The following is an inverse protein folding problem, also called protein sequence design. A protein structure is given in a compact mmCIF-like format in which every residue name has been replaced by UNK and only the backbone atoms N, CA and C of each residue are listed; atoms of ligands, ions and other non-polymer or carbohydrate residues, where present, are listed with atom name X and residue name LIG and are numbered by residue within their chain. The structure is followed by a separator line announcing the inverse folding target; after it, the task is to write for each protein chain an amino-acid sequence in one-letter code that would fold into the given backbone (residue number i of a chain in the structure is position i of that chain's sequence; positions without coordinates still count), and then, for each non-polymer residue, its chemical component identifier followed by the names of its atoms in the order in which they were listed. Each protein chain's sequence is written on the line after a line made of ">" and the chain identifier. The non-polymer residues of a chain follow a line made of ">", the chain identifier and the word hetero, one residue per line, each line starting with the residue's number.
data_IF_729914115326
#
_entry.id   IF_729914115326
#
_cell.length_a   1.000
_cell.length_b   1.000
_cell.length_c   1.000
_cell.angle_alpha   90.00
_cell.angle_beta   90.00
_cell.angle_gamma   90.00
#
_symmetry.space_group_name_H-M   'P 1'
#
loop_
_entity.id
_entity.type
_entity.pdbx_description
1 polymer ?
#
# COMPACT_ATOMS: atom_id res chain seq x y z
N UNK A 1 28.80 -1.27 17.18
CA UNK A 1 27.94 -0.27 17.43
C UNK A 1 26.66 -0.59 17.66
N UNK A 2 25.94 -0.04 19.13
CA UNK A 2 24.52 0.20 19.16
C UNK A 2 24.37 1.44 18.58
N UNK A 3 23.69 1.18 17.46
CA UNK A 3 23.20 2.58 17.23
C UNK A 3 21.90 2.56 17.69
N UNK A 4 21.25 3.84 18.55
CA UNK A 4 20.34 4.27 19.09
C UNK A 4 19.28 4.73 17.83
N UNK A 5 18.14 4.11 18.04
CA UNK A 5 17.16 4.37 17.88
C UNK A 5 16.59 5.92 16.98
N UNK A 6 17.03 7.19 17.83
CA UNK A 6 17.53 8.31 17.36
C UNK A 6 18.37 8.89 16.23
N UNK A 7 19.00 7.80 15.89
CA UNK A 7 20.07 7.96 15.01
C UNK A 7 19.55 7.58 13.58
N UNK A 8 19.16 6.25 13.94
CA UNK A 8 18.43 5.56 12.60
C UNK A 8 17.32 6.16 12.22
N UNK A 9 16.44 7.04 13.37
CA UNK A 9 15.30 7.76 12.44
C UNK A 9 15.68 9.00 11.64
N UNK A 10 17.36 9.53 12.03
CA UNK A 10 17.75 10.99 11.45
C UNK A 10 18.39 11.04 10.10
N UNK A 11 18.90 9.46 10.35
CA UNK A 11 19.61 9.03 9.08
C UNK A 11 18.34 8.92 7.98
N UNK A 12 17.34 8.46 8.34
CA UNK A 12 16.36 7.75 7.14
C UNK A 12 15.99 9.33 6.37
N UNK A 13 15.23 10.10 7.57
CA UNK A 13 14.94 11.14 6.77
C UNK A 13 15.78 11.99 6.25
N UNK A 14 17.21 12.20 6.80
CA UNK A 14 18.13 12.96 5.79
C UNK A 14 18.42 12.00 4.66
N UNK A 15 18.21 10.75 4.73
CA UNK A 15 18.57 10.05 3.41
C UNK A 15 17.51 10.32 2.06
N UNK A 16 16.16 10.41 3.31
CA UNK A 16 14.97 10.72 2.02
C UNK A 16 15.01 11.97 1.17
N UNK A 17 15.69 13.38 2.42
CA UNK A 17 15.74 14.39 1.92
C UNK A 17 16.81 14.47 0.59
N UNK A 18 17.91 13.90 1.08
CA UNK A 18 19.24 13.79 -0.08
C UNK A 18 18.78 13.44 -0.89
N UNK A 19 18.37 12.18 -1.61
CA UNK A 19 17.75 11.63 -2.12
C UNK A 19 16.59 11.72 -3.36
N UNK A 20 15.76 12.65 -2.68
CA UNK A 20 14.33 12.98 -3.04
C UNK A 20 13.47 11.96 -3.35
N UNK A 21 12.44 12.62 -4.09
CA UNK A 21 11.15 11.61 -4.03
C UNK A 21 11.24 10.83 -5.64
N UNK A 22 11.67 9.19 -5.47
CA UNK A 22 11.42 8.59 -6.35
C UNK A 22 10.37 8.64 -7.90
N UNK A 23 10.89 8.60 -9.00
CA UNK A 23 10.11 8.52 -10.34
C UNK A 23 8.82 7.06 -10.08
N UNK A 24 8.15 7.60 -10.34
CA UNK A 24 7.16 6.34 -10.26
C UNK A 24 6.51 6.41 -11.79
N UNK A 25 5.48 4.89 -11.68
CA UNK A 25 4.61 5.39 -12.62
C UNK A 25 3.06 5.53 -11.87
N UNK A 26 2.68 6.05 -12.66
CA UNK A 26 0.88 6.56 -12.19
C UNK A 26 0.09 5.61 -12.00
N UNK A 27 -0.31 5.60 -10.95
CA UNK A 27 -1.42 4.87 -10.21
C UNK A 27 -2.76 5.27 -10.30
N UNK A 28 -3.94 4.82 -11.42
CA UNK A 28 -5.42 5.54 -11.30
C UNK A 28 -6.00 5.67 -10.06
N UNK A 29 -5.48 5.45 -8.45
CA UNK A 29 -6.09 5.53 -7.29
C UNK A 29 -6.42 7.03 -7.12
N UNK A 30 -7.37 7.77 -6.83
CA UNK A 30 -7.60 9.03 -6.48
C UNK A 30 -7.38 8.97 -4.86
N UNK A 31 -7.00 9.50 -4.89
CA UNK A 31 -6.50 10.54 -3.19
C UNK A 31 -7.46 12.06 -2.98
N UNK A 32 -8.17 12.46 -4.14
CA UNK A 32 -9.03 13.32 -4.12
C UNK A 32 -7.92 14.53 -3.97
N UNK A 33 -8.52 16.09 -3.74
CA UNK A 33 -8.11 17.16 -3.94
C UNK A 33 -6.70 17.21 -2.76
N UNK A 34 -5.90 17.78 -2.87
CA UNK A 34 -4.47 17.76 -1.70
C UNK A 34 -5.20 18.95 -1.02
N UNK A 35 -5.53 18.82 0.34
CA UNK A 35 -5.96 19.75 1.49
C UNK A 35 -4.53 19.80 1.96
N UNK A 36 -4.57 21.59 2.11
CA UNK A 36 -3.62 22.41 3.07
C UNK A 36 -3.17 21.66 4.08
N UNK A 37 -2.38 21.95 4.86
CA UNK A 37 -2.11 21.25 6.03
C UNK A 37 -3.21 21.93 7.16
N UNK A 38 -3.67 21.30 7.95
CA UNK A 38 -4.38 22.08 8.89
C UNK A 38 -4.64 21.02 10.15
N UNK A 39 -4.99 21.95 11.36
CA UNK A 39 -5.74 20.92 11.98
C UNK A 39 -6.81 20.38 12.15
N UNK A 40 -7.63 18.97 12.56
CA UNK A 40 -8.71 18.36 12.01
C UNK A 40 -8.92 17.71 10.85
N UNK A 41 -7.56 17.75 9.75
CA UNK A 41 -8.09 17.46 8.54
C UNK A 41 -8.50 15.74 8.80
N UNK A 42 -8.59 14.91 7.57
CA UNK A 42 -8.94 13.57 7.78
C UNK A 42 -7.58 12.74 6.95
N UNK A 43 -7.31 11.57 8.14
CA UNK A 43 -6.29 11.05 7.82
C UNK A 43 -6.70 10.39 6.40
N UNK A 44 -5.72 10.54 5.03
CA UNK A 44 -5.99 9.81 4.12
C UNK A 44 -5.11 8.22 4.05
N UNK A 45 -5.85 7.15 4.40
CA UNK A 45 -5.02 5.27 4.49
C UNK A 45 -5.48 5.37 3.39
N UNK A 46 -4.39 4.82 3.06
CA UNK A 46 -3.80 3.62 1.52
C UNK A 46 -3.76 2.21 2.35
N UNK A 47 -4.96 1.39 2.25
CA UNK A 47 -4.77 -0.23 2.40
C UNK A 47 -4.78 -0.80 1.13
N UNK A 48 -3.93 -2.20 1.07
CA UNK A 48 -3.73 -3.25 0.19
C UNK A 48 -2.68 -4.09 0.35
N UNK A 49 -3.16 -5.18 -0.58
CA UNK A 49 -2.69 -6.41 -0.18
C UNK A 49 -0.81 -6.23 -0.34
N UNK A 50 0.38 -7.10 0.35
CA UNK A 50 1.51 -6.61 0.36
C UNK A 50 2.14 -6.87 -1.57
N UNK A 51 2.63 -5.70 -1.52
CA UNK A 51 3.69 -5.55 -2.43
C UNK A 51 2.77 -5.00 -3.71
N UNK A 52 1.36 -4.53 -3.58
CA UNK A 52 0.16 -3.78 -4.33
C UNK A 52 1.01 -2.15 -5.09
N UNK A 53 1.95 -1.86 -4.20
CA UNK A 53 2.25 -0.62 -4.77
C UNK A 53 1.68 0.35 -3.64
N UNK A 54 1.53 0.34 -2.45
CA UNK A 54 1.04 1.80 -1.64
C UNK A 54 2.41 2.37 -1.23
N UNK A 55 3.64 2.07 -0.89
CA UNK A 55 4.37 3.17 -1.18
C UNK A 55 4.68 4.04 -2.14
N UNK A 56 5.03 3.39 -3.40
CA UNK A 56 4.80 3.94 -5.00
C UNK A 56 3.55 5.00 -4.78
N UNK A 57 2.79 4.67 -4.56
CA UNK A 57 1.51 5.71 -4.75
C UNK A 57 1.38 6.78 -3.82
N UNK A 58 2.27 6.71 -2.44
CA UNK A 58 2.49 7.47 -1.64
C UNK A 58 3.48 8.62 -2.23
N UNK A 59 4.41 8.17 -3.04
CA UNK A 59 5.56 9.18 -3.99
C UNK A 59 4.58 10.00 -4.74
N UNK A 60 3.87 9.04 -5.55
CA UNK A 60 2.78 9.75 -6.63
C UNK A 60 2.43 10.71 -5.96
N UNK A 61 1.83 10.90 -4.57
CA UNK A 61 1.01 11.94 -4.05
C UNK A 61 1.92 12.88 -3.51
N UNK A 62 3.16 12.52 -3.23
CA UNK A 62 4.70 14.05 -2.85
C UNK A 62 4.79 14.83 -4.25
N UNK A 63 4.80 14.13 -5.46
CA UNK A 63 4.80 14.84 -6.54
C UNK A 63 3.64 15.58 -7.03
N UNK A 64 1.92 15.08 -6.56
CA UNK A 64 1.62 16.38 -6.86
C UNK A 64 1.60 17.28 -5.90
N UNK A 65 1.88 16.92 -4.47
CA UNK A 65 1.98 17.61 -3.61
C UNK A 65 3.49 19.33 -4.11
N UNK A 66 4.40 18.68 -4.55
CA UNK A 66 5.51 19.72 -5.18
C UNK A 66 4.91 20.14 -6.08
N UNK A 67 4.27 19.47 -6.87
CA UNK A 67 3.63 20.17 -8.55
C UNK A 67 2.42 21.24 -8.02
N UNK A 68 1.57 21.20 -6.53
CA UNK A 68 1.16 22.38 -6.59
C UNK A 68 1.61 23.20 -5.90
N UNK A 69 3.01 23.21 -6.08
CA UNK A 69 3.50 24.52 -5.15
C UNK A 69 4.10 24.31 -3.92
N UNK A 70 3.85 23.36 -2.64
CA UNK A 70 4.50 23.15 -1.50
C UNK A 70 5.87 22.60 -1.86
N UNK A 71 6.67 23.37 -0.83
CA UNK A 71 8.55 22.79 -0.47
C UNK A 71 8.28 21.43 -0.08
N UNK A 72 9.55 20.95 -1.03
CA UNK A 72 9.31 19.44 -0.70
C UNK A 72 10.05 19.50 1.17
N UNK A 73 10.50 20.35 1.58
CA UNK A 73 11.05 20.25 2.61
C UNK A 73 9.73 20.18 4.16
N UNK A 74 8.61 20.60 3.29
CA UNK A 74 7.24 20.42 4.16
C UNK A 74 7.03 18.81 4.11
N UNK A 75 7.55 17.99 4.03
CA UNK A 75 6.82 16.50 3.35
C UNK A 75 8.09 15.57 4.39
N UNK A 76 7.70 15.25 5.27
CA UNK A 76 8.09 14.05 6.01
C UNK A 76 7.49 12.70 5.07
N UNK A 77 8.42 11.61 4.76
CA UNK A 77 8.34 10.97 4.49
C UNK A 77 9.03 9.60 5.42
N UNK A 78 8.77 8.64 5.78
CA UNK A 78 9.06 7.44 7.30
C UNK A 78 8.21 5.81 7.09
N UNK A 79 9.17 5.17 6.41
CA UNK A 79 8.70 3.84 6.58
C UNK A 79 9.11 2.96 7.71
N UNK A 80 8.10 2.17 8.16
CA UNK A 80 8.05 1.74 9.45
C UNK A 80 8.50 0.20 9.39
N UNK A 81 8.68 -0.36 8.51
CA UNK A 81 9.26 -1.72 8.38
C UNK A 81 10.97 -2.06 8.12
N UNK A 82 10.97 -1.59 8.99
CA UNK A 82 12.92 -1.57 9.11
C UNK A 82 12.97 -1.86 10.60
N UNK A 83 13.80 -3.66 10.55
CA UNK A 83 14.29 -3.92 11.82
C UNK A 83 15.31 -3.11 13.03
N UNK A 84 15.51 -1.95 12.33
CA UNK A 84 16.46 -1.13 13.29
C UNK A 84 16.12 -0.65 13.90
N UNK A 85 14.53 -0.31 13.73
CA UNK A 85 13.66 0.40 14.85
C UNK A 85 12.96 -0.25 15.62
N UNK A 86 13.43 -1.69 16.00
CA UNK A 86 12.47 -2.90 16.59
C UNK A 86 13.64 -2.92 17.86
N UNK A 87 12.77 -2.98 19.34
CA UNK A 87 11.23 -3.10 19.52
C UNK A 87 10.76 -1.11 18.89
N UNK A 88 9.70 -1.61 18.61
CA UNK A 88 8.31 -0.70 17.85
C UNK A 88 7.92 0.18 19.36
N UNK A 89 8.56 0.57 20.02
CA UNK A 89 8.06 1.59 21.18
C UNK A 89 6.41 2.89 20.38
N UNK A 90 6.02 2.83 21.34
CA UNK A 90 4.48 3.54 21.18
C UNK A 90 5.26 5.16 21.17
N UNK A 91 6.43 5.54 21.55
CA UNK A 91 6.96 6.93 21.52
C UNK A 91 7.81 7.02 20.35
N UNK A 92 8.11 6.19 19.57
CA UNK A 92 8.66 6.12 18.18
C UNK A 92 8.18 6.80 17.10
N UNK A 93 6.93 7.00 16.73
CA UNK A 93 6.07 7.89 15.89
C UNK A 93 6.26 9.72 16.60
N UNK A 94 6.35 9.60 18.16
CA UNK A 94 6.66 10.98 18.40
C UNK A 94 8.21 11.62 18.51
N UNK A 95 9.07 10.77 17.98
CA UNK A 95 9.93 10.95 17.93
C UNK A 95 10.80 11.02 16.82
N UNK A 96 10.14 10.36 15.88
CA UNK A 96 10.39 10.55 14.24
C UNK A 96 9.71 12.16 14.31
N UNK A 97 8.32 12.88 14.68
CA UNK A 97 8.08 13.68 14.70
C UNK A 97 9.07 14.99 15.20
N UNK A 98 9.46 14.83 16.03
CA UNK A 98 10.78 15.85 16.84
C UNK A 98 11.62 15.96 16.01
N UNK A 99 12.07 14.91 15.62
CA UNK A 99 13.56 14.85 14.70
C UNK A 99 13.43 15.56 13.44
N UNK A 100 11.97 15.60 13.05
CA UNK A 100 11.84 16.39 11.74
C UNK A 100 11.33 17.77 12.07
N UNK A 101 10.71 17.96 13.05
CA UNK A 101 10.92 19.58 13.13
C UNK A 101 11.84 20.26 13.27
N UNK A 102 12.62 19.46 14.38
CA UNK A 102 14.08 19.87 14.50
C UNK A 102 15.37 20.11 13.44
N UNK A 103 14.78 19.92 12.49
CA UNK A 103 15.56 19.92 11.25
C UNK A 103 14.49 20.70 10.37
N UNK A 104 13.32 20.91 9.94
CA UNK A 104 12.34 21.87 9.48
C UNK A 104 11.63 22.48 10.23
N UNK A 105 12.07 23.54 10.94
CA UNK A 105 11.17 24.37 12.01
C UNK A 105 10.10 25.19 11.42
N UNK A 106 10.19 25.61 10.00
CA UNK A 106 9.45 26.27 9.19
C UNK A 106 8.08 25.10 9.28
N UNK A 107 8.19 24.15 8.89
CA UNK A 107 7.23 23.00 8.76
C UNK A 107 5.97 22.94 10.01
N UNK A 108 6.94 23.13 10.95
CA UNK A 108 6.19 23.48 12.78
C UNK A 108 4.97 24.52 12.62
N UNK A 109 5.57 25.63 12.17
CA UNK A 109 4.49 26.64 12.25
C UNK A 109 3.61 26.72 10.72
N UNK A 110 3.90 26.38 9.86
CA UNK A 110 3.21 26.81 8.68
C UNK A 110 2.63 25.17 8.48
N UNK A 111 2.70 24.09 8.44
CA UNK A 111 2.02 22.88 8.14
C UNK A 111 3.06 22.42 7.83
N UNK A 112 2.86 20.73 7.72
CA UNK A 112 3.52 19.79 7.10
C UNK A 112 2.55 18.83 6.47
N UNK A 113 2.96 18.08 5.75
CA UNK A 113 2.49 17.07 4.96
C UNK A 113 3.20 15.74 5.69
N UNK A 114 2.64 14.39 5.99
CA UNK A 114 2.97 13.13 6.91
C UNK A 114 2.87 12.04 6.29
N UNK A 115 3.42 11.36 5.59
CA UNK A 115 3.73 10.27 4.98
C UNK A 115 4.20 9.26 5.57
N UNK A 116 3.23 8.22 6.58
CA UNK A 116 3.93 7.21 7.41
C UNK A 116 3.50 5.86 6.54
N UNK A 117 4.42 5.20 6.60
CA UNK A 117 4.59 4.09 5.24
C UNK A 117 4.64 2.28 6.07
N UNK A 118 4.02 1.54 6.05
CA UNK A 118 3.28 0.51 6.89
C UNK A 118 3.57 0.58 8.81
N UNK A 119 2.64 2.16 8.98
CA UNK A 119 2.52 2.39 10.10
C UNK A 119 1.76 1.64 11.52
N UNK A 120 1.31 0.52 10.92
CA UNK A 120 0.84 -0.98 11.52
C UNK A 120 1.46 -1.69 12.48
N UNK A 121 2.78 -1.31 11.99
CA UNK A 121 4.43 -1.98 12.75
C UNK A 121 4.25 -1.17 14.34
N UNK A 122 4.02 -0.05 14.41
CA UNK A 122 4.33 0.91 15.91
C UNK A 122 2.62 0.84 16.62
N UNK A 123 3.15 0.51 17.99
CA UNK A 123 1.81 0.11 18.42
C UNK A 123 1.09 1.68 18.63
N UNK A 124 -0.02 1.30 19.21
CA UNK A 124 -1.32 2.60 19.65
C UNK A 124 -0.74 4.03 18.36
N UNK A 125 -0.70 3.55 16.91
CA UNK A 125 -0.36 4.18 16.31
C UNK A 125 -1.63 4.99 15.48
N UNK A 126 -2.99 4.68 15.87
CA UNK A 126 -4.23 4.93 15.57
C UNK A 126 -5.05 6.41 16.86
N UNK A 127 -4.10 6.08 17.83
CA UNK A 127 -4.61 7.43 19.05
C UNK A 127 -3.30 8.54 18.91
N UNK A 128 -2.15 7.90 18.40
CA UNK A 128 -1.40 8.62 18.28
C UNK A 128 -1.50 9.52 16.69
N UNK A 129 -2.14 9.08 15.44
CA UNK A 129 -2.99 10.21 14.43
C UNK A 129 -3.97 11.14 14.91
N UNK A 130 -4.84 10.28 15.68
CA UNK A 130 -6.05 11.14 16.36
C UNK A 130 -5.29 12.40 17.17
N UNK A 131 -4.14 12.46 18.54
CA UNK A 131 -3.59 13.04 18.81
C UNK A 131 -2.83 14.32 17.87
N UNK A 132 -2.38 14.10 16.48
CA UNK A 132 -1.76 14.60 15.99
C UNK A 132 -2.71 15.29 15.07
N UNK A 133 -3.50 15.25 14.44
CA UNK A 133 -4.99 15.75 13.69
C UNK A 133 -5.49 17.66 14.57
N UNK A 134 -5.81 16.85 15.97
CA UNK A 134 -5.66 18.03 16.92
C UNK A 134 -4.68 18.82 17.32
N UNK A 135 -3.97 18.49 17.11
CA UNK A 135 -2.91 19.21 17.69
C UNK A 135 -1.62 19.75 16.83
N UNK A 136 -1.38 19.35 15.48
CA UNK A 136 -0.55 19.57 14.83
C UNK A 136 -1.62 20.34 13.40
N UNK A 137 -0.72 21.31 12.29
CA UNK A 137 -1.13 21.60 11.12
C UNK A 137 -0.93 20.54 10.86
N UNK A 138 -1.61 19.85 10.09
CA UNK A 138 -0.80 18.23 9.29
C UNK A 138 -1.73 17.72 8.31
N UNK A 139 -1.32 17.63 7.08
CA UNK A 139 -2.11 16.69 5.95
C UNK A 139 -1.34 15.36 6.12
N UNK A 140 -2.28 14.23 6.60
CA UNK A 140 -1.63 12.53 6.59
C UNK A 140 -2.39 12.01 6.04
N UNK A 141 -1.18 11.04 5.37
CA UNK A 141 -1.22 9.40 4.30
C UNK A 141 -0.70 8.85 5.08
N UNK A 142 -1.15 7.58 5.16
CA UNK A 142 -0.74 6.35 5.54
C UNK A 142 -0.94 5.22 5.00
N UNK A 143 0.16 4.58 5.23
CA UNK A 143 -0.22 2.88 4.01
C UNK A 143 0.18 1.98 5.70
N UNK A 144 -1.08 0.69 5.01
CA UNK A 144 -0.68 -0.53 5.77
C UNK A 144 -1.60 -1.58 5.13
N UNK A 145 -1.33 -2.69 5.80
CA UNK A 145 -1.97 -4.19 5.33
C UNK A 145 -3.78 -3.61 5.63
N UNK A 146 -4.43 -4.11 4.81
CA UNK A 146 -5.84 -3.69 5.11
C UNK A 146 -6.41 -4.01 6.32
N UNK A 147 -5.80 -5.57 6.83
CA UNK A 147 -6.88 -5.75 8.02
C UNK A 147 -5.78 -5.39 9.32
N UNK A 148 -4.93 -4.73 9.45
CA UNK A 148 -4.77 -4.43 10.51
C UNK A 148 -4.87 -2.96 10.23
N UNK A 149 -5.41 -2.10 9.33
CA UNK A 149 -6.34 -0.56 9.51
C UNK A 149 -7.18 -0.47 9.54
N UNK A 150 -8.28 -1.44 9.47
CA UNK A 150 -9.60 -0.98 9.23
C UNK A 150 -10.21 -1.28 10.60
N UNK A 151 -9.37 -1.09 12.31
CA UNK A 151 -9.98 -1.48 13.10
C UNK A 151 -9.45 0.37 14.07
N UNK A 152 -9.24 1.04 13.41
CA UNK A 152 -8.66 2.30 13.86
C UNK A 152 -10.17 3.32 13.99
N UNK A 153 -9.90 4.34 15.24
CA UNK A 153 -10.67 5.28 16.13
C UNK A 153 -10.54 6.18 15.08
N UNK A 154 -9.71 6.45 14.09
CA UNK A 154 -9.70 7.66 13.61
C UNK A 154 -10.21 8.03 12.67
N UNK A 155 -11.06 9.28 12.68
CA UNK A 155 -11.29 9.83 11.63
C UNK A 155 -10.72 9.80 9.76
N UNK A 156 -10.89 8.98 8.83
CA UNK A 156 -9.89 8.68 7.93
C UNK A 156 -10.25 8.53 6.86
N UNK A 157 -10.23 8.26 5.64
CA UNK A 157 -10.76 8.42 4.45
C UNK A 157 -10.08 7.17 3.89
N UNK A 158 -10.83 6.06 3.81
CA UNK A 158 -9.76 4.38 3.28
C UNK A 158 -10.26 4.64 1.91
N UNK A 159 -9.19 4.23 1.26
CA UNK A 159 -8.77 3.70 -0.26
C UNK A 159 -8.25 2.20 -0.01
N UNK A 160 -8.49 1.59 -1.00
CA UNK A 160 -8.10 0.31 -1.48
C UNK A 160 -7.37 0.50 -2.64
N UNK A 161 -5.82 0.08 -2.46
CA UNK A 161 -5.04 -0.32 -3.95
C UNK A 161 -4.85 -1.75 -3.67
N UNK A 162 -5.34 -2.06 -4.87
CA UNK A 162 -5.44 -3.31 -5.85
C UNK A 162 -3.74 -3.22 -6.84
N UNK A 163 -3.24 -4.55 -6.94
CA UNK A 163 -2.37 -4.68 -8.27
C UNK A 163 -2.88 -4.07 -9.36
N UNK A 164 -1.79 -3.64 -10.37
CA UNK A 164 -2.66 -3.17 -11.54
C UNK A 164 -3.79 -3.57 -11.75
N UNK A 165 -4.69 -2.66 -12.14
CA UNK A 165 -5.77 -2.36 -13.13
C UNK A 165 -5.37 -3.38 -14.36
N UNK A 166 -5.87 -3.69 -15.53
CA UNK A 166 -5.79 -3.93 -16.70
C UNK A 166 -5.57 -2.46 -17.75
N UNK A 167 -6.27 -1.73 -17.65
CA UNK A 167 -5.65 -0.41 -17.92
C UNK A 167 -4.40 -0.33 -17.66
N UNK A 168 -4.26 0.54 -16.39
CA UNK A 168 -3.18 0.44 -15.57
C UNK A 168 -1.86 -0.48 -16.32
N UNK A 169 -1.90 -2.00 -16.71
CA UNK A 169 -0.63 -2.78 -16.83
C UNK A 169 -1.16 -2.34 -18.37
N UNK A 170 -1.84 -1.90 -19.17
CA UNK A 170 -1.02 -1.72 -20.84
C UNK A 170 -0.69 -0.33 -20.89
N UNK A 171 -1.06 0.72 -19.85
CA UNK A 171 0.02 1.82 -19.58
C UNK A 171 1.60 1.17 -19.25
N UNK A 172 1.52 0.60 -18.85
CA UNK A 172 2.78 -0.19 -18.12
C UNK A 172 3.64 -1.13 -19.02
N UNK A 173 2.93 -1.17 -20.03
CA UNK A 173 3.86 -2.19 -20.83
C UNK A 173 3.77 -1.27 -21.98
N UNK A 174 3.79 0.26 -22.38
CA UNK A 174 4.11 1.50 -22.91
C UNK A 174 2.78 1.42 -23.86
N UNK A 175 1.85 0.93 -23.96
CA UNK A 175 0.33 0.99 -24.60
C UNK A 175 -0.28 2.09 -24.76
N UNK A 176 -1.56 2.59 -25.30
CA UNK A 176 -2.55 3.49 -24.87
C UNK A 176 -3.31 2.72 -24.65
N UNK A 177 -3.56 3.12 -23.25
CA UNK A 177 -5.10 2.51 -22.37
C UNK A 177 -6.44 3.14 -23.06
N UNK A 178 -7.38 2.61 -23.42
CA UNK A 178 -8.60 3.23 -23.28
C UNK A 178 -8.80 3.82 -21.68
N UNK A 179 -9.28 5.56 -21.51
CA UNK A 179 -9.37 6.04 -20.80
C UNK A 179 -10.53 6.22 -19.88
N UNK A 180 -10.54 5.40 -18.33
CA UNK A 180 -11.82 5.01 -17.83
C UNK A 180 -12.74 6.05 -17.70
N UNK A 181 -12.33 8.02 -17.97
CA UNK A 181 -13.04 8.48 -17.70
C UNK A 181 -14.05 9.01 -18.59
N UNK A 182 -13.55 8.83 -19.75
CA UNK A 182 -13.81 9.17 -21.26
C UNK A 182 -14.86 8.24 -21.97
N UNK A 183 -16.17 9.31 -20.96
CA UNK A 183 -17.56 8.54 -21.88
C UNK A 183 -17.72 8.58 -23.74
N UNK A 184 -17.33 9.29 -23.95
CA UNK A 184 -16.63 9.43 -25.47
C UNK A 184 -15.67 8.39 -26.05
N UNK A 185 -15.03 7.62 -25.07
CA UNK A 185 -14.29 7.14 -25.64
C UNK A 185 -14.41 5.50 -25.52
N UNK A 186 -15.85 5.18 -24.93
CA UNK A 186 -16.54 3.93 -25.02
C UNK A 186 -17.46 3.68 -26.14
N UNK A 187 -17.26 4.86 -27.30
CA UNK A 187 -17.79 4.64 -28.53
C UNK A 187 -16.68 5.20 -29.65
N UNK A 188 -15.56 4.98 -29.00
CA UNK A 188 -14.34 4.79 -30.08
C UNK A 188 -14.18 3.51 -30.78
N UNK A 189 -14.30 3.08 -32.07
CA UNK A 189 -14.04 2.24 -32.88
C UNK A 189 -12.53 1.65 -32.41
N UNK A 190 -12.02 0.69 -31.70
CA UNK A 190 -10.40 0.55 -31.51
C UNK A 190 -10.18 -0.13 -33.02
N UNK A 191 -9.09 0.75 -33.70
CA UNK A 191 -8.24 0.31 -34.94
C UNK A 191 -7.88 -1.45 -34.61
N UNK A 192 -8.24 -1.68 -35.93
CA UNK A 192 -7.34 -3.52 -35.73
C UNK A 192 -6.28 -3.95 -35.30
N UNK A 193 -5.05 -2.85 -35.29
CA UNK A 193 -3.95 -3.03 -34.57
C UNK A 193 -4.24 -2.68 -33.38
N UNK A 194 -4.73 -1.66 -32.81
CA UNK A 194 -4.99 -1.57 -31.23
C UNK A 194 -5.66 -2.54 -30.58
N UNK A 195 -6.27 -3.34 -31.17
CA UNK A 195 -7.70 -4.54 -30.52
C UNK A 195 -6.52 -5.95 -30.72
N UNK A 196 -5.94 -5.75 -31.82
CA UNK A 196 -4.62 -6.78 -31.46
C UNK A 196 -3.73 -6.44 -30.31
N UNK A 197 -3.29 -5.94 -30.20
CA UNK A 197 -2.40 -5.03 -29.21
C UNK A 197 -2.87 -5.54 -27.52
N UNK A 198 -4.38 -4.57 -27.66
CA UNK A 198 -5.16 -5.30 -26.59
C UNK A 198 -5.72 -6.91 -26.30
N UNK A 199 -5.86 -7.49 -27.19
CA UNK A 199 -5.96 -9.00 -26.89
C UNK A 199 -4.60 -9.77 -26.48
N UNK A 200 -3.21 -9.13 -26.77
CA UNK A 200 -1.82 -9.77 -26.55
C UNK A 200 -1.99 -9.72 -24.96
N UNK A 201 -1.97 -8.18 -24.55
CA UNK A 201 -1.77 -7.73 -23.33
C UNK A 201 -3.00 -8.32 -22.44
N UNK A 202 -4.38 -8.81 -22.70
CA UNK A 202 -5.11 -9.35 -21.94
C UNK A 202 -4.72 -10.76 -21.70
N UNK A 203 -4.33 -11.53 -22.64
CA UNK A 203 -3.85 -12.72 -22.26
C UNK A 203 -2.36 -13.07 -21.27
N UNK A 204 -1.31 -11.69 -21.73
CA UNK A 204 -0.57 -11.26 -20.42
C UNK A 204 -1.17 -11.04 -19.50
N UNK A 205 -1.88 -10.66 -19.03
CA UNK A 205 -2.28 -9.94 -17.75
C UNK A 205 -3.13 -11.15 -17.31
N UNK A 206 -4.08 -11.90 -17.86
CA UNK A 206 -4.91 -13.35 -17.53
C UNK A 206 -3.50 -14.19 -16.85
N UNK A 207 -2.24 -14.36 -17.32
CA UNK A 207 -1.71 -15.27 -16.83
C UNK A 207 -0.96 -14.77 -15.65
N UNK A 208 -0.32 -13.56 -15.79
CA UNK A 208 0.51 -12.58 -14.65
C UNK A 208 -0.06 -12.31 -13.95
N UNK A 209 -1.50 -11.85 -14.42
CA UNK A 209 -1.56 -10.35 -12.97
C UNK A 209 -1.72 -9.21 -12.98
N UNK A 210 -1.79 -8.55 -12.14
CA UNK A 210 -1.61 -6.97 -11.73
C UNK A 210 -0.27 -6.78 -10.95
N UNK A 211 0.34 -7.62 -10.24
CA UNK A 211 1.80 -7.36 -9.21
C UNK A 211 2.65 -6.96 -9.98
N UNK A 212 3.59 -5.82 -10.30
CA UNK A 212 4.67 -5.37 -11.12
C UNK A 212 5.61 -6.26 -11.10
N UNK A 213 6.11 -6.30 -9.91
CA UNK A 213 7.15 -7.22 -9.30
C UNK A 213 7.28 -8.43 -10.03
N UNK A 214 6.04 -9.24 -10.98
CA UNK A 214 6.25 -10.41 -11.40
C UNK A 214 6.45 -10.10 -13.23
N UNK A 215 6.11 -8.72 -13.77
CA UNK A 215 6.41 -8.04 -14.58
C UNK A 215 7.48 -8.59 -15.58
N UNK A 216 8.07 -9.04 -16.58
CA UNK A 216 9.30 -9.07 -17.33
C UNK A 216 9.70 -10.37 -16.82
N UNK A 217 9.66 -10.88 -16.45
CA UNK A 217 9.97 -12.53 -15.35
C UNK A 217 9.56 -13.80 -15.93
N UNK A 218 10.61 -14.44 -16.73
CA UNK A 218 9.68 -15.65 -17.23
C UNK A 218 8.42 -16.68 -16.18
N UNK A 219 8.17 -17.29 -17.28
CA UNK A 219 6.53 -17.94 -16.46
C UNK A 219 6.72 -18.88 -15.33
N UNK A 220 7.81 -19.61 -14.98
CA UNK A 220 8.01 -20.08 -13.82
C UNK A 220 8.51 -19.13 -12.60
N UNK A 221 9.31 -18.60 -13.05
CA UNK A 221 9.93 -17.56 -11.68
C UNK A 221 8.92 -16.46 -11.38
N UNK A 222 7.21 -16.15 -12.05
CA UNK A 222 6.56 -14.96 -11.98
C UNK A 222 5.24 -16.12 -10.97
N UNK A 223 5.52 -17.44 -11.35
CA UNK A 223 4.54 -18.26 -10.77
C UNK A 223 4.96 -18.68 -9.00
N UNK A 224 6.54 -18.50 -9.29
CA UNK A 224 7.38 -19.12 -7.99
C UNK A 224 6.72 -17.46 -7.00
N UNK A 225 7.21 -16.40 -7.22
CA UNK A 225 6.81 -15.32 -6.82
C UNK A 225 5.38 -15.04 -6.24
N UNK A 226 4.60 -15.52 -7.17
CA UNK A 226 3.56 -15.44 -6.92
C UNK A 226 2.88 -16.03 -5.53
N UNK A 227 3.00 -17.20 -5.66
CA UNK A 227 2.74 -18.57 -4.44
C UNK A 227 3.59 -17.71 -3.57
N UNK A 228 4.59 -16.98 -3.22
CA UNK A 228 5.39 -16.52 -2.31
C UNK A 228 4.72 -15.41 -1.37
N UNK A 229 3.85 -14.53 -2.66
CA UNK A 229 3.29 -13.50 -1.83
C UNK A 229 1.72 -14.25 -1.46
N UNK A 230 1.02 -15.28 -1.73
CA UNK A 230 0.38 -15.67 -1.15
C UNK A 230 0.48 -16.42 0.36
N UNK A 231 1.29 -17.01 0.40
CA UNK A 231 2.25 -17.85 1.32
C UNK A 231 1.96 -16.88 2.76
N UNK A 232 3.16 -15.54 1.95
CA UNK A 232 3.07 -14.77 3.18
C UNK A 232 1.91 -13.84 3.61
N UNK A 233 1.05 -13.49 2.69
CA UNK A 233 -0.12 -12.97 2.69
C UNK A 233 -0.86 -13.40 4.19
N UNK A 234 -0.64 -15.18 3.81
CA UNK A 234 -1.84 -16.35 5.12
C UNK A 234 -0.98 -16.36 6.34
N UNK A 235 0.63 -16.38 6.42
CA UNK A 235 1.06 -16.69 7.57
C UNK A 235 0.92 -14.97 8.01
N UNK A 236 1.44 -14.00 7.53
CA UNK A 236 1.44 -12.35 8.36
C UNK A 236 0.46 -12.17 8.66
N UNK A 237 -0.62 -11.87 7.66
CA UNK A 237 -1.98 -11.04 7.53
C UNK A 237 -3.41 -12.11 8.01
N UNK A 238 -3.19 -13.25 8.06
CA UNK A 238 -4.01 -14.67 8.47
C UNK A 238 -3.82 -15.50 9.71
N UNK A 239 -2.56 -16.07 9.64
CA UNK A 239 -1.99 -16.62 10.79
C UNK A 239 -1.98 -16.46 12.13
N UNK A 240 -0.64 -15.66 11.78
CA UNK A 240 0.30 -14.74 12.88
C UNK A 240 -0.98 -13.94 13.66
N UNK A 241 -2.02 -13.00 12.64
CA UNK A 241 -2.61 -12.15 12.94
C UNK A 241 -3.71 -12.68 14.07
N UNK A 242 -4.13 -13.91 13.41
CA UNK A 242 -5.52 -14.05 14.10
C UNK A 242 -5.36 -15.21 14.86
N UNK A 243 -3.94 -15.59 15.33
CA UNK A 243 -3.21 -16.70 16.03
C UNK A 243 -4.02 -18.09 15.85
N UNK A 244 -4.28 -18.21 14.68
CA UNK A 244 -4.88 -19.69 13.87
C UNK A 244 -4.03 -20.42 14.52
N UNK A 245 -4.41 -21.74 15.08
CA UNK A 245 -4.05 -22.63 15.52
C UNK A 245 -3.56 -23.86 14.86
N UNK A 246 -4.02 -23.79 13.46
CA UNK A 246 -3.72 -24.77 12.82
C UNK A 246 -3.39 -24.08 10.91
N UNK A 247 -2.35 -24.00 10.87
CA UNK A 247 -1.72 -22.72 9.74
C UNK A 247 -2.17 -23.87 8.15
N UNK A 248 -2.00 -25.55 8.41
CA UNK A 248 -2.18 -26.43 7.21
C UNK A 248 -3.84 -25.73 7.16
N UNK A 249 -4.72 -25.92 7.64
CA UNK A 249 -6.05 -25.35 7.26
C UNK A 249 -6.32 -24.20 6.90
N UNK A 250 -5.38 -23.32 7.39
CA UNK A 250 -5.50 -21.85 6.56
C UNK A 250 -5.28 -21.46 4.52
N UNK A 251 -3.91 -22.36 4.69
CA UNK A 251 -3.10 -22.62 3.56
C UNK A 251 -4.37 -23.15 2.72
N UNK A 252 -5.13 -24.43 3.22
CA UNK A 252 -5.53 -25.33 2.83
C UNK A 252 -6.82 -24.56 2.02
N UNK A 253 -7.10 -23.56 2.55
CA UNK A 253 -8.36 -22.77 2.40
C UNK A 253 -8.03 -21.66 1.52
N UNK A 254 -7.40 -21.46 1.55
CA UNK A 254 -6.57 -19.81 0.73
C UNK A 254 -6.29 -20.83 -0.79
N UNK A 255 -5.57 -21.54 -0.75
CA UNK A 255 -5.78 -22.87 -2.38
C UNK A 255 -6.98 -22.91 -2.63
N UNK A 256 -8.31 -23.52 -1.99
CA UNK A 256 -9.62 -23.73 -2.26
C UNK A 256 -10.27 -22.57 -2.72
N UNK A 257 -10.04 -20.78 -1.84
CA UNK A 257 -10.28 -19.65 -2.53
C UNK A 257 -10.21 -19.50 -3.74
N UNK A 258 -8.35 -19.73 -3.77
CA UNK A 258 -7.79 -19.15 -5.50
C UNK A 258 -8.28 -20.30 -6.20
N UNK A 259 -8.32 -21.39 -6.26
CA UNK A 259 -9.11 -22.33 -7.35
C UNK A 259 -10.65 -22.45 -7.56
N UNK A 260 -11.08 -21.41 -6.56
CA UNK A 260 -12.89 -20.85 -6.87
C UNK A 260 -12.64 -19.75 -7.55
N UNK A 261 -11.54 -19.08 -7.93
CA UNK A 261 -11.82 -17.90 -8.64
C UNK A 261 -12.93 -17.42 -9.96
N UNK A 262 -13.54 -16.67 -9.61
CA UNK A 262 -15.15 -16.34 -10.55
C UNK A 262 -16.25 -17.49 -10.45
N UNK A 263 -16.08 -18.38 -9.10
CA UNK A 263 -17.01 -19.38 -8.76
C UNK A 263 -17.87 -19.04 -7.41
N UNK A 264 -18.72 -19.46 -7.41
CA UNK A 264 -19.29 -19.60 -5.83
C UNK A 264 -18.16 -20.63 -4.97
N UNK A 265 -18.13 -19.79 -3.77
CA UNK A 265 -17.72 -20.67 -2.69
C UNK A 265 -18.54 -21.12 -1.34
N UNK A 266 -18.29 -22.43 -1.38
CA UNK A 266 -19.54 -22.79 -0.30
C UNK A 266 -19.01 -22.96 0.96
N UNK A 267 -19.02 -22.53 1.63
CA UNK A 267 -18.33 -22.59 3.61
C UNK A 267 -18.14 -23.81 3.97
N UNK A 268 -19.62 -24.10 3.86
CA UNK A 268 -20.17 -25.69 4.33
C UNK A 268 -19.79 -26.50 3.54
N UNK A 269 -19.68 -26.48 2.42
CA UNK A 269 -18.96 -27.48 1.31
C UNK A 269 -17.21 -28.11 2.00
N UNK A 270 -16.31 -26.80 1.89
CA UNK A 270 -15.06 -26.72 2.07
C UNK A 270 -15.01 -27.15 3.59
N UNK A 271 -15.73 -27.34 4.56
CA UNK A 271 -15.92 -27.41 6.44
C UNK A 271 -15.69 -29.05 5.89
N UNK A 272 -16.93 -29.58 5.40
CA UNK A 272 -17.00 -30.88 4.61
C UNK A 272 -15.75 -31.81 4.17
N UNK A 273 -15.35 -31.04 3.34
CA UNK A 273 -14.28 -31.39 3.11
C UNK A 273 -12.98 -31.64 3.27
N UNK A 274 -12.43 -30.30 4.69
CA UNK A 274 -11.69 -30.89 5.16
C UNK A 274 -11.71 -31.68 6.24
N UNK A 275 -12.88 -31.53 7.20
CA UNK A 275 -13.11 -32.73 7.58
C UNK A 275 -13.11 -34.40 7.25
N UNK A 276 -13.50 -34.34 6.47
CA UNK A 276 -12.90 -35.43 5.60
C UNK A 276 -11.91 -36.16 5.55
N UNK A 277 -11.08 -34.94 5.02
CA UNK A 277 -9.47 -34.93 4.81
C UNK A 277 -8.73 -35.39 6.62
N UNK A 278 -9.01 -35.74 7.37
CA UNK A 278 -8.81 -34.67 8.28
C UNK A 278 -8.17 -33.71 9.17
N UNK A 279 -8.60 -32.92 8.22
CA UNK A 279 -8.20 -31.14 8.65
C UNK A 279 -9.28 -30.82 9.77
N UNK A 280 -9.04 -30.90 10.95
CA UNK A 280 -9.88 -30.29 11.83
C UNK A 280 -9.76 -28.99 12.40
N UNK A 281 -10.53 -28.63 12.97
CA UNK A 281 -10.48 -26.90 13.35
C UNK A 281 -10.65 -26.95 14.82
#
# INVERSE_FOLDING_TARGET
>A
MDTSIGTVIAEKIKDFAEEGIPEVFDRDLSLGRIQPPARGNLVNVIVGVRRCGKTYRLYQEMHRIVAEGYPQDSILYFNFEDERLKPYEKELLQEVIEVFYARNPRARQEGAFFFFDEIQEVPDWGLFLRRMVDTYKATIYATGSSSKMLSTEVASEFRELFPLSFSEFVRYQGHEAPSSNDSASAKRAFSSNMRAHLRHDCGKYLGRGGFVAVQGLEPSDATLLLQEYANRTVNYDVIERYNISNPLVASSFLSRCLASSGRELSLSKVHGEFRSRGLST
#
